data_IF_793863942278
#
_entry.id   IF_793863942278
#
_cell.length_a   1.000
_cell.length_b   1.000
_cell.length_c   1.000
_cell.angle_alpha   90.00
_cell.angle_beta   90.00
_cell.angle_gamma   90.00
#
_symmetry.space_group_name_H-M   'P 1'
#
loop_
_entity.id
_entity.type
_entity.pdbx_description
1 polymer ?
#
# COMPACT_ATOMS: atom_id res chain seq x y z
N UNK A 1 13.80 12.22 5.63
CA UNK A 1 13.17 11.79 4.70
C UNK A 1 12.68 10.41 4.66
N UNK A 2 11.48 10.38 3.89
CA UNK A 2 10.58 8.98 3.70
C UNK A 2 11.43 8.17 3.02
N UNK A 3 12.28 6.92 3.78
CA UNK A 3 12.94 5.69 2.75
C UNK A 3 12.20 4.72 1.55
N UNK A 4 11.84 5.33 1.13
CA UNK A 4 10.68 4.65 0.39
C UNK A 4 10.59 5.34 -1.08
N UNK A 5 10.70 4.73 -2.38
CA UNK A 5 10.46 4.96 -3.43
C UNK A 5 9.00 5.43 -3.75
N UNK A 6 8.64 6.51 -4.91
CA UNK A 6 7.62 6.71 -5.23
C UNK A 6 7.04 5.53 -6.08
N UNK A 7 7.36 4.52 -6.78
CA UNK A 7 6.51 3.44 -7.16
C UNK A 7 5.81 2.74 -6.13
N UNK A 8 6.73 2.31 -5.31
CA UNK A 8 6.24 1.41 -4.16
C UNK A 8 4.81 2.18 -3.68
N UNK A 9 5.21 3.72 -3.56
CA UNK A 9 4.51 4.50 -2.78
C UNK A 9 2.75 4.43 -3.46
N UNK A 10 3.27 4.96 -5.10
CA UNK A 10 1.87 4.59 -5.84
C UNK A 10 1.52 3.25 -5.99
N UNK A 11 2.03 2.62 -6.12
CA UNK A 11 1.58 0.65 -6.14
C UNK A 11 1.20 0.26 -5.05
N UNK A 12 1.96 0.37 -3.73
CA UNK A 12 1.17 -0.23 -2.65
C UNK A 12 0.22 0.70 -1.36
N UNK A 13 0.29 1.74 -1.75
CA UNK A 13 -0.26 2.95 -0.76
C UNK A 13 -1.77 3.50 -1.13
N UNK A 14 -2.73 3.81 -0.53
CA UNK A 14 -4.19 4.31 -0.84
C UNK A 14 -3.93 5.31 1.15
N UNK A 15 -4.10 5.99 0.68
CA UNK A 15 -4.80 7.12 2.44
C UNK A 15 -6.21 6.61 2.39
N UNK A 16 -6.45 6.89 3.27
CA UNK A 16 -7.95 6.47 4.03
C UNK A 16 -8.42 8.33 4.57
N UNK A 17 -9.87 8.88 4.02
CA UNK A 17 -10.37 9.68 4.50
C UNK A 17 -9.85 10.92 3.56
N UNK A 18 -10.03 11.69 3.82
CA UNK A 18 -10.31 13.27 2.77
C UNK A 18 -8.45 13.43 3.08
N UNK A 19 -8.28 13.49 1.66
CA UNK A 19 -6.71 14.36 1.19
C UNK A 19 -6.62 15.83 0.73
N UNK A 20 -5.66 16.00 1.00
CA UNK A 20 -5.59 17.49 0.31
C UNK A 20 -4.10 17.51 -0.77
N UNK A 21 -4.20 18.29 -1.59
CA UNK A 21 -3.59 18.53 -2.82
C UNK A 21 -1.52 18.65 -2.03
N UNK A 22 -1.38 18.73 -1.17
CA UNK A 22 -0.27 19.28 -0.42
C UNK A 22 0.06 18.24 0.63
N UNK A 23 -0.64 17.04 0.81
CA UNK A 23 -0.52 16.25 2.05
C UNK A 23 0.92 15.72 2.06
N UNK A 24 1.49 14.66 2.55
CA UNK A 24 2.61 14.36 3.47
C UNK A 24 2.70 12.76 1.57
N UNK A 25 1.51 12.23 1.60
CA UNK A 25 1.53 11.53 0.43
C UNK A 25 2.05 11.69 -1.01
N UNK A 26 1.29 12.96 -1.20
CA UNK A 26 1.66 13.57 -2.20
C UNK A 26 3.08 14.57 -2.66
N UNK A 27 3.52 14.70 -1.72
CA UNK A 27 4.65 15.26 -1.81
C UNK A 27 6.46 13.76 -1.84
N UNK A 28 5.62 12.67 -0.85
CA UNK A 28 6.36 11.99 -1.38
C UNK A 28 6.82 11.12 -2.57
N UNK A 29 5.37 11.16 -3.39
CA UNK A 29 5.46 10.26 -4.85
C UNK A 29 5.75 11.66 -5.46
N UNK A 30 5.74 12.88 -6.14
CA UNK A 30 6.19 13.86 -6.83
C UNK A 30 8.09 14.03 -6.61
N UNK A 31 8.39 13.47 -5.52
CA UNK A 31 9.47 13.55 -5.05
C UNK A 31 10.80 12.96 -6.33
N UNK A 32 10.25 12.07 -6.94
CA UNK A 32 11.42 11.03 -7.94
C UNK A 32 9.87 10.65 -9.15
N UNK A 33 8.95 11.05 -9.13
CA UNK A 33 8.30 10.14 -10.18
C UNK A 33 6.81 11.42 -10.56
N UNK A 34 6.89 11.70 -12.01
CA UNK A 34 6.23 12.33 -12.78
C UNK A 34 4.45 11.59 -12.28
N UNK A 35 3.54 12.37 -11.41
CA UNK A 35 2.48 11.68 -11.65
C UNK A 35 1.01 12.45 -12.39
N UNK A 36 1.03 12.03 -13.85
CA UNK A 36 -0.10 12.57 -14.88
C UNK A 36 -1.69 13.32 -13.62
N UNK A 37 -2.34 14.30 -14.14
CA UNK A 37 -3.09 15.15 -13.35
C UNK A 37 -4.34 14.07 -13.40
N UNK A 38 -4.43 13.13 -14.01
CA UNK A 38 -6.08 12.14 -14.23
C UNK A 38 -5.42 11.02 -13.05
N UNK A 39 -4.07 10.68 -12.86
CA UNK A 39 -3.78 9.94 -11.93
C UNK A 39 -3.71 10.08 -10.84
N UNK A 40 -3.57 11.76 -10.73
CA UNK A 40 -3.43 12.17 -9.22
C UNK A 40 -4.62 12.16 -8.91
N UNK A 41 -5.47 12.85 -9.46
CA UNK A 41 -7.28 12.96 -9.33
C UNK A 41 -7.73 11.52 -9.10
N UNK A 42 -7.70 10.05 -9.54
CA UNK A 42 -7.48 9.17 -8.87
C UNK A 42 -7.06 9.04 -7.34
N UNK A 43 -5.57 9.21 -7.20
CA UNK A 43 -5.43 8.67 -6.20
C UNK A 43 -5.37 9.52 -4.63
N UNK A 44 -6.09 10.77 -5.15
CA UNK A 44 -6.83 11.62 -3.98
C UNK A 44 -8.46 11.55 -3.98
N UNK A 45 -9.06 10.79 -4.94
CA UNK A 45 -10.15 10.20 -3.92
C UNK A 45 -10.36 9.64 -3.04
N UNK A 46 -11.40 9.99 -1.79
CA UNK A 46 -11.98 9.97 -0.63
C UNK A 46 -11.95 8.80 -0.44
N UNK A 47 -11.28 8.07 0.32
CA UNK A 47 -11.66 6.52 0.75
C UNK A 47 -12.03 6.37 2.32
N UNK A 48 -12.90 6.08 2.21
CA UNK A 48 -13.84 5.43 3.72
C UNK A 48 -13.19 4.07 4.43
N UNK A 49 -12.92 4.10 5.62
CA UNK A 49 -12.18 3.63 6.34
C UNK A 49 -13.13 2.40 6.63
N UNK A 50 -14.14 1.46 5.86
CA UNK A 50 -14.65 0.38 5.82
C UNK A 50 -14.09 -0.92 5.00
N UNK A 51 -14.41 -1.81 5.28
CA UNK A 51 -13.96 -3.16 4.38
C UNK A 51 -14.71 -3.06 2.82
N UNK A 52 -15.55 -2.30 2.79
CA UNK A 52 -16.43 -2.48 1.28
C UNK A 52 -15.05 -1.28 0.63
N UNK A 53 -15.14 -0.10 0.76
CA UNK A 53 -14.61 1.07 0.59
C UNK A 53 -13.19 0.65 0.06
N UNK A 54 -12.17 -0.34 1.07
CA UNK A 54 -11.23 -0.55 0.46
C UNK A 54 -10.60 -1.33 -0.40
N UNK A 55 -11.95 -2.72 -0.44
CA UNK A 55 -12.18 -3.40 -1.16
C UNK A 55 -12.02 -3.02 -2.56
N UNK A 56 -13.17 -2.63 -3.18
CA UNK A 56 -13.63 -1.62 -4.23
C UNK A 56 -12.46 -1.00 -4.78
N UNK A 57 -11.56 0.10 -3.34
CA UNK A 57 -10.38 0.64 -4.10
C UNK A 57 -9.49 0.09 -4.52
N UNK A 58 -8.81 -1.42 -4.09
CA UNK A 58 -7.74 -2.49 -4.22
C UNK A 58 -8.01 -2.88 -5.62
N UNK A 59 -9.90 -3.16 -6.14
CA UNK A 59 -9.69 -3.51 -7.13
C UNK A 59 -9.21 -2.48 -8.21
N UNK A 60 -10.15 -1.70 -8.10
CA UNK A 60 -9.55 -0.55 -9.18
C UNK A 60 -8.16 0.05 -9.42
N UNK A 61 -7.28 -0.52 -8.48
CA UNK A 61 -6.15 -0.18 -8.31
C UNK A 61 -5.44 -1.66 -9.16
N UNK A 62 -5.73 -2.64 -8.71
CA UNK A 62 -5.14 -3.52 -9.01
C UNK A 62 -5.89 -4.04 -10.87
N UNK A 63 -6.92 -3.58 -11.12
CA UNK A 63 -7.41 -3.82 -13.04
C UNK A 63 -6.70 -2.60 -13.75
N UNK A 64 -6.15 -1.23 -13.04
CA UNK A 64 -5.05 -0.61 -13.63
C UNK A 64 -3.44 -1.40 -13.59
N UNK A 65 -3.31 -2.36 -13.15
CA UNK A 65 -2.00 -2.87 -13.30
C UNK A 65 -2.09 -4.11 -13.87
N UNK A 66 -2.85 -4.94 -14.98
CA UNK A 66 -3.06 -6.27 -15.37
C UNK A 66 -1.70 -6.75 -16.35
N UNK A 67 -1.50 -5.64 -16.74
CA UNK A 67 0.57 -6.37 -17.22
C UNK A 67 1.49 -6.43 -16.12
N UNK A 68 1.34 -6.48 -14.44
CA UNK A 68 2.06 -6.83 -13.98
C UNK A 68 1.46 -8.71 -13.25
N UNK A 69 0.62 -8.87 -13.73
CA UNK A 69 -0.12 -9.94 -12.83
C UNK A 69 0.93 -11.75 -13.03
N UNK A 70 1.86 -11.15 -13.60
CA UNK A 70 3.08 -12.44 -13.47
C UNK A 70 3.61 -12.64 -12.40
N UNK A 71 3.77 -11.67 -11.36
CA UNK A 71 4.45 -11.92 -10.06
C UNK A 71 3.63 -11.84 -8.57
N UNK A 72 3.95 -12.95 -7.85
CA UNK A 72 3.06 -13.09 -6.86
C UNK A 72 2.61 -12.21 -5.62
N UNK A 73 3.34 -10.39 -5.71
CA UNK A 73 3.45 -9.09 -4.70
C UNK A 73 2.85 -8.24 -5.24
N UNK A 74 2.89 -7.84 -6.54
CA UNK A 74 2.26 -6.12 -6.96
C UNK A 74 0.87 -6.27 -6.74
N UNK A 75 0.02 -7.12 -5.95
CA UNK A 75 -1.21 -7.51 -5.58
C UNK A 75 -1.68 -7.34 -4.67
N UNK A 76 -1.30 -6.33 -4.12
CA UNK A 76 -1.50 -6.09 -2.46
C UNK A 76 -1.55 -4.73 -2.50
N UNK A 77 -2.34 -4.12 -1.78
CA UNK A 77 -2.98 -2.66 -1.33
C UNK A 77 -2.70 -2.40 0.20
N UNK A 78 -2.10 -1.49 0.58
CA UNK A 78 -2.10 -1.22 1.91
C UNK A 78 -3.09 -0.05 1.74
N UNK A 79 -3.81 0.03 2.79
CA UNK A 79 -4.67 1.56 3.61
C UNK A 79 -4.12 2.09 4.58
N UNK A 80 -3.89 3.20 4.57
CA UNK A 80 -3.64 3.95 5.41
C UNK A 80 -4.00 5.02 5.71
N UNK A 81 -4.55 5.87 7.11
CA UNK A 81 -4.14 7.40 7.41
C UNK A 81 -2.89 8.04 7.39
N UNK A 82 -2.97 9.44 7.05
CA UNK A 82 -1.60 10.02 7.31
C UNK A 82 -0.59 10.02 8.45
N UNK A 83 -1.42 9.75 9.88
CA UNK A 83 -0.61 9.97 10.89
C UNK A 83 0.32 8.09 10.92
N UNK A 84 -0.83 7.05 10.33
CA UNK A 84 -0.53 6.18 10.19
C UNK A 84 1.13 5.85 8.92
N UNK A 85 1.05 6.54 8.05
CA UNK A 85 1.99 7.26 6.66
C UNK A 85 3.02 7.98 7.11
N UNK A 86 2.72 8.85 8.34
CA UNK A 86 3.89 9.36 9.07
C UNK A 86 4.87 8.55 9.83
N UNK A 87 4.34 7.37 10.63
CA UNK A 87 4.75 6.15 11.50
C UNK A 87 5.22 5.04 10.74
N UNK A 88 4.85 5.10 9.80
CA UNK A 88 5.65 4.27 8.37
C UNK A 88 6.93 4.74 7.72
N UNK A 89 7.09 6.10 7.72
CA UNK A 89 7.83 6.86 7.11
C UNK A 89 9.18 6.90 7.81
N UNK A 90 8.88 7.04 9.27
CA UNK A 90 9.76 6.75 10.77
C UNK A 90 10.53 5.20 10.90
N UNK A 91 9.38 4.59 10.94
CA UNK A 91 10.08 3.06 10.79
C UNK A 91 11.27 2.98 9.78
N UNK A 92 11.12 3.26 8.32
CA UNK A 92 12.06 3.54 7.48
C UNK A 92 13.33 3.61 7.60
N UNK A 93 13.32 4.80 8.70
CA UNK A 93 14.54 5.79 8.90
C UNK A 93 15.31 5.18 9.33
N UNK A 94 16.38 3.93 9.56
CA UNK A 94 17.53 3.30 9.15
C UNK A 94 17.79 1.65 8.51
N UNK A 95 16.80 2.44 7.24
CA UNK A 95 16.82 1.29 6.44
C UNK A 95 18.25 1.18 5.79
N UNK A 96 18.37 0.12 5.92
CA UNK A 96 20.58 -0.57 5.37
C UNK A 96 20.13 -0.40 3.77
N UNK A 97 21.59 0.19 3.47
CA UNK A 97 22.25 -0.31 2.23
C UNK A 97 22.13 -1.73 1.72
N UNK A 98 22.45 -2.08 0.15
CA UNK A 98 22.20 -3.32 -0.12
C UNK A 98 21.49 -4.40 -0.34
N UNK A 99 20.27 -3.82 -0.60
CA UNK A 99 19.25 -4.51 -1.41
C UNK A 99 18.65 -6.37 -0.08
N UNK A 100 18.46 -5.88 1.31
CA UNK A 100 17.88 -6.38 2.24
C UNK A 100 16.63 -6.41 2.16
N UNK A 101 16.12 -7.98 2.88
CA UNK A 101 14.79 -7.94 3.36
C UNK A 101 14.68 -7.07 4.86
N UNK A 102 13.48 -7.14 4.91
CA UNK A 102 13.07 -6.38 6.54
C UNK A 102 11.63 -6.71 6.82
N UNK A 103 11.09 -6.51 8.26
CA UNK A 103 9.59 -6.17 8.31
C UNK A 103 9.48 -4.73 8.94
N UNK A 104 8.65 -4.24 8.34
CA UNK A 104 8.21 -2.97 8.93
C UNK A 104 6.90 -2.97 9.81
N UNK A 105 6.97 -3.01 11.50
CA UNK A 105 6.27 -3.13 12.24
C UNK A 105 5.49 -1.76 12.50
N UNK A 106 4.58 -1.48 11.64
CA UNK A 106 3.50 -0.27 11.98
C UNK A 106 2.06 -0.73 11.48
N UNK A 107 1.31 -0.37 12.28
CA UNK A 107 -0.01 -1.16 12.59
C UNK A 107 -0.80 -0.48 10.89
N UNK A 108 -1.00 -1.18 10.10
CA UNK A 108 -1.92 -0.86 9.01
C UNK A 108 -2.96 -1.09 8.85
N UNK A 109 -4.00 0.09 9.00
CA UNK A 109 -5.94 -0.21 9.06
C UNK A 109 -5.85 -1.79 8.17
N UNK A 110 -6.10 -1.08 7.12
CA UNK A 110 -6.72 -2.55 6.00
C UNK A 110 -5.05 -2.74 4.72
N UNK A 111 -4.95 -4.04 4.50
CA UNK A 111 -4.08 -4.99 3.87
C UNK A 111 -5.01 -5.52 2.78
N UNK A 112 -5.31 -4.76 1.93
CA UNK A 112 -6.13 -5.82 0.86
C UNK A 112 -5.13 -6.69 -0.30
N UNK A 113 -5.21 -7.66 -0.43
CA UNK A 113 -4.30 -8.62 -1.60
C UNK A 113 -5.41 -9.37 -2.06
N UNK A 114 -4.87 -9.58 -3.69
CA UNK A 114 -5.72 -9.93 -4.81
C UNK A 114 -4.96 -11.75 -4.85
N UNK A 115 -5.55 -12.89 -4.53
CA UNK A 115 -5.57 -14.11 -4.01
C UNK A 115 -6.24 -15.32 -5.28
N UNK A 116 -6.53 -14.75 -5.94
CA UNK A 116 -6.97 -15.89 -7.35
C UNK A 116 -8.18 -14.72 -8.13
N UNK A 117 -8.77 -15.75 -9.10
CA UNK A 117 -10.03 -15.10 -9.77
C UNK A 117 -10.95 -14.38 -8.83
N UNK A 118 -11.24 -13.13 -8.65
CA UNK A 118 -12.26 -12.59 -7.80
C UNK A 118 -12.47 -12.99 -6.11
N UNK A 119 -11.27 -13.26 -5.89
CA UNK A 119 -10.67 -13.67 -4.75
C UNK A 119 -10.07 -12.59 -3.81
N UNK A 120 -10.48 -11.93 -2.58
CA UNK A 120 -9.06 -11.11 -1.76
C UNK A 120 -8.99 -11.84 -0.74
N UNK A 121 -7.80 -11.56 -0.21
CA UNK A 121 -7.32 -12.02 1.61
C UNK A 121 -7.75 -10.05 2.12
N UNK A 122 -8.36 -9.92 2.50
CA UNK A 122 -8.47 -8.60 3.55
C UNK A 122 -7.78 -8.64 5.16
N UNK A 123 -7.04 -8.27 5.26
CA UNK A 123 -6.42 -7.76 6.43
C UNK A 123 -6.86 -6.83 7.70
N UNK A 124 -7.29 -6.53 8.39
CA UNK A 124 -7.94 -5.35 9.08
C UNK A 124 -6.76 -5.56 10.39
N UNK A 125 -6.53 -4.26 10.91
CA UNK A 125 -5.33 -4.14 11.99
C UNK A 125 -3.84 -4.75 11.81
N UNK A 126 -3.11 -5.16 10.70
CA UNK A 126 -2.44 -5.65 10.33
C UNK A 126 -1.18 -5.30 11.26
N UNK A 127 -0.52 -5.74 11.72
CA UNK A 127 0.83 -5.72 12.38
C UNK A 127 1.98 -5.14 11.58
N UNK A 128 1.91 -5.21 10.14
CA UNK A 128 2.80 -4.71 9.46
C UNK A 128 3.10 -4.72 7.82
N UNK A 129 4.11 -5.05 7.37
CA UNK A 129 4.50 -5.53 6.07
C UNK A 129 6.26 -6.05 6.07
N UNK A 130 6.14 -6.50 5.84
CA UNK A 130 7.60 -7.45 5.41
C UNK A 130 8.07 -6.89 3.55
N UNK A 131 9.09 -6.17 2.83
CA UNK A 131 9.28 -5.45 2.17
C UNK A 131 11.34 -5.81 1.79
N UNK A 132 11.53 -5.50 0.70
CA UNK A 132 13.00 -5.65 0.42
C UNK A 132 13.50 -4.40 0.03
N UNK A 133 14.70 -3.70 0.36
CA UNK A 133 15.45 -2.08 -0.14
C UNK A 133 15.68 -2.57 -1.69
N UNK A 134 15.74 -1.22 -2.55
CA UNK A 134 16.74 -1.51 -3.78
C UNK A 134 18.21 -1.15 -3.48
N UNK A 135 18.74 -0.78 -4.26
CA UNK A 135 20.21 -0.29 -3.90
C UNK A 135 21.32 0.34 -3.20
N UNK A 136 20.14 1.54 -3.32
CA UNK A 136 20.39 2.66 -2.28
C UNK A 136 20.15 2.72 -1.28
N UNK A 137 19.28 1.66 -0.89
CA UNK A 137 18.79 1.64 0.58
C UNK A 137 17.12 2.00 0.72
N UNK A 138 16.38 2.26 -0.12
CA UNK A 138 14.97 2.57 -0.14
C UNK A 138 13.69 1.06 -0.21
N UNK A 139 12.77 1.49 0.30
CA UNK A 139 11.66 0.45 0.45
C UNK A 139 11.31 0.22 -0.86
N UNK A 140 11.31 -0.38 -1.73
CA UNK A 140 11.22 -0.83 -3.03
C UNK A 140 10.17 -1.95 -3.49
N UNK A 141 10.16 -2.60 -2.67
CA UNK A 141 9.66 -4.72 -2.76
C UNK A 141 8.88 -4.76 -2.10
N UNK A 142 7.11 -4.77 -2.36
CA UNK A 142 6.65 -5.49 -1.50
C UNK A 142 6.80 -7.04 -1.03
N UNK A 143 6.39 -7.55 0.17
CA UNK A 143 7.17 -9.12 0.17
C UNK A 143 5.46 -9.66 1.27
N UNK A 144 4.87 -9.64 1.97
CA UNK A 144 3.60 -9.84 2.61
C UNK A 144 3.18 -9.44 3.61
N UNK A 145 2.03 -9.60 3.84
CA UNK A 145 1.20 -8.56 5.53
C UNK A 145 1.77 -9.61 6.28
N UNK A 146 2.11 -8.59 7.68
CA UNK A 146 2.20 -9.20 8.91
C UNK A 146 1.18 -9.33 9.44
N UNK A 147 0.94 -10.29 10.39
CA UNK A 147 -0.37 -10.26 11.01
C UNK A 147 0.39 -11.19 12.29
N UNK A 148 -0.91 -10.80 13.78
CA UNK A 148 -0.28 -11.14 14.74
C UNK A 148 -2.42 -11.28 15.54
N UNK A 149 -1.77 -11.36 17.11
CA UNK A 149 -3.27 -11.16 17.65
C UNK A 149 -4.01 -10.61 17.60
N UNK A 150 -3.97 -9.35 16.59
CA UNK A 150 -4.89 -7.96 16.95
C UNK A 150 -5.49 -7.98 15.70
N UNK A 151 -4.95 -9.09 14.28
CA UNK A 151 -4.73 -9.01 13.05
C UNK A 151 -6.08 -9.89 13.01
N UNK A 152 -7.78 -9.12 11.99
CA UNK A 152 -8.54 -10.03 11.31
C UNK A 152 -8.12 -9.91 10.26
N UNK A 153 -7.72 -11.24 9.48
CA UNK A 153 -8.18 -11.70 8.29
C UNK A 153 -8.87 -12.35 7.69
N UNK A 154 -9.41 -12.09 6.89
CA UNK A 154 -11.18 -12.61 5.85
C UNK A 154 -10.85 -12.40 5.18
N UNK A 155 -11.29 -13.09 3.97
CA UNK A 155 -11.37 -13.21 2.31
C UNK A 155 -13.17 -12.83 1.88
N UNK A 156 -12.61 -11.93 0.71
CA UNK A 156 -13.57 -11.08 0.68
C UNK A 156 -13.89 -11.56 -1.04
N UNK A 157 -15.16 -11.80 -2.02
CA UNK A 157 -15.36 -12.15 -3.28
C UNK A 157 -16.70 -11.17 -3.49
N UNK A 158 -16.89 -10.18 -4.78
CA UNK A 158 -17.44 -9.58 -5.24
C UNK A 158 -18.65 -10.47 -5.22
N UNK A 159 -20.00 -10.02 -4.79
CA UNK A 159 -21.21 -11.23 -5.30
C UNK A 159 -21.62 -10.53 -6.64
N UNK A 160 -21.90 -11.69 -7.56
CA UNK A 160 -22.36 -11.79 -8.81
C UNK A 160 -21.19 -11.46 -9.74
N UNK A 161 -20.23 -12.32 -9.79
CA UNK A 161 -19.32 -12.75 -11.39
C UNK A 161 -19.80 -14.13 -11.66
#
# INVERSE_FOLDING_TARGET
MCNCTSDFLVKHVRILGQRRPDDLYNQLIERDLEVPAEAMRILNEKIDNTREAVTHRAGITLQARVEEFDHQYPNTVMFMDLATLQQFCASLNPLQRHKRDFDCNVRIPWIVTWTGTNSYEVVQNAAGFAASTNNEGFCNHYRQPLTDGQSNTSTWKPKGL
#
